data_IF_628713074842
#
_entry.id   IF_628713074842
#
_cell.length_a   1.000
_cell.length_b   1.000
_cell.length_c   1.000
_cell.angle_alpha   90.00
_cell.angle_beta   90.00
_cell.angle_gamma   90.00
#
_symmetry.space_group_name_H-M   'P 1'
#
loop_
_entity.id
_entity.type
_entity.pdbx_description
1 polymer ?
#
# COMPACT_ATOMS: atom_id res chain seq x y z
N UNK A 1 -1.41 -20.95 10.56
CA UNK A 1 -0.86 -22.21 9.61
C UNK A 1 -1.55 -23.35 10.07
N UNK A 2 -2.17 -23.82 11.26
CA UNK A 2 -2.49 -24.88 11.27
C UNK A 2 -3.80 -25.53 10.51
N UNK A 3 -4.68 -24.88 10.09
CA UNK A 3 -5.59 -25.24 9.26
C UNK A 3 -4.96 -25.75 7.73
N UNK A 4 -4.01 -25.09 6.84
CA UNK A 4 -3.20 -25.81 6.05
C UNK A 4 -3.05 -27.08 5.92
N UNK A 5 -2.45 -27.32 7.02
CA UNK A 5 -1.92 -28.95 7.56
C UNK A 5 -3.02 -29.89 7.69
N UNK A 6 -4.24 -29.55 8.51
CA UNK A 6 -5.31 -30.43 8.26
C UNK A 6 -5.86 -30.64 7.32
N UNK A 7 -6.00 -29.81 6.12
CA UNK A 7 -6.56 -29.91 4.84
C UNK A 7 -5.83 -30.82 3.98
N UNK A 8 -4.37 -31.06 3.90
CA UNK A 8 -3.56 -31.46 3.29
C UNK A 8 -3.14 -32.86 3.66
N UNK A 9 -2.87 -32.89 5.16
CA UNK A 9 -2.02 -33.99 5.14
C UNK A 9 -0.65 -33.99 5.61
N UNK A 10 -0.06 -32.95 5.34
CA UNK A 10 1.36 -32.44 5.76
C UNK A 10 2.18 -32.42 6.79
N UNK A 11 3.14 -32.35 7.16
CA UNK A 11 4.00 -32.27 8.20
C UNK A 11 4.49 -30.59 7.99
N UNK A 12 4.89 -29.95 8.71
CA UNK A 12 5.52 -28.75 9.05
C UNK A 12 7.01 -28.53 7.80
N UNK A 13 7.47 -29.75 8.17
CA UNK A 13 8.73 -29.96 7.51
C UNK A 13 8.77 -29.88 6.09
N UNK A 14 7.75 -30.58 5.75
CA UNK A 14 7.18 -30.79 4.12
C UNK A 14 6.77 -29.76 3.85
N UNK A 15 5.89 -28.83 4.08
CA UNK A 15 5.71 -28.01 4.30
C UNK A 15 6.33 -26.73 3.63
N UNK A 16 7.74 -26.73 4.56
CA UNK A 16 8.73 -25.75 4.60
C UNK A 16 9.50 -26.06 3.56
N UNK A 17 10.16 -27.50 3.66
CA UNK A 17 10.83 -27.87 2.15
C UNK A 17 9.79 -27.60 1.16
N UNK A 18 8.88 -27.50 0.98
CA UNK A 18 8.31 -27.47 -0.45
C UNK A 18 7.96 -26.12 -0.45
N UNK A 19 7.84 -25.45 0.04
CA UNK A 19 8.01 -23.74 -0.08
C UNK A 19 9.55 -23.24 0.01
N UNK A 20 10.41 -23.99 0.39
CA UNK A 20 11.92 -23.67 0.23
C UNK A 20 12.09 -23.76 -1.41
N UNK A 21 11.76 -24.89 -1.99
CA UNK A 21 12.66 -25.98 -3.33
C UNK A 21 11.37 -25.54 -4.40
N UNK A 22 10.30 -24.58 -4.14
CA UNK A 22 9.42 -24.38 -5.41
C UNK A 22 8.93 -22.93 -5.25
N UNK A 23 9.28 -22.14 -4.16
CA UNK A 23 9.67 -20.61 -4.07
C UNK A 23 10.33 -19.68 -3.69
N UNK A 24 11.53 -20.76 -3.49
CA UNK A 24 13.17 -20.58 -2.58
C UNK A 24 12.73 -19.59 -1.90
N UNK A 25 11.84 -19.77 -0.82
CA UNK A 25 11.45 -18.83 0.63
C UNK A 25 10.37 -19.22 1.32
N UNK A 26 10.69 -19.17 2.85
CA UNK A 26 10.15 -19.98 3.99
C UNK A 26 8.62 -19.28 3.77
N UNK A 27 7.83 -20.74 4.41
CA UNK A 27 5.57 -20.29 4.00
C UNK A 27 6.24 -19.20 4.90
N UNK A 28 6.41 -18.41 6.20
CA UNK A 28 6.13 -17.37 6.80
C UNK A 28 6.29 -15.95 5.51
N UNK A 29 7.21 -15.96 5.01
CA UNK A 29 8.00 -14.89 3.83
C UNK A 29 6.84 -14.93 3.00
N UNK A 30 6.53 -15.94 2.44
CA UNK A 30 5.65 -16.06 1.36
C UNK A 30 3.89 -15.41 1.58
N UNK A 31 3.52 -15.58 3.19
CA UNK A 31 1.90 -15.36 3.46
C UNK A 31 2.72 -13.68 4.00
N UNK A 32 3.85 -13.36 4.10
CA UNK A 32 4.28 -11.85 4.56
C UNK A 32 4.36 -11.15 3.37
N UNK A 33 4.74 -11.63 2.15
CA UNK A 33 4.43 -11.30 0.81
C UNK A 33 3.71 -10.84 0.38
N UNK A 34 2.79 -11.90 0.67
CA UNK A 34 1.50 -11.88 -0.09
C UNK A 34 0.53 -10.65 0.57
N UNK A 35 0.71 -10.60 2.17
CA UNK A 35 -0.43 -9.30 2.70
C UNK A 35 0.38 -8.80 2.50
N UNK A 36 1.86 -7.99 2.12
CA UNK A 36 2.08 -7.06 1.60
C UNK A 36 1.88 -6.67 0.39
N UNK A 37 1.50 -7.42 -0.80
CA UNK A 37 0.72 -7.05 -1.88
C UNK A 37 -0.29 -6.80 -1.82
N UNK A 38 -1.63 -7.74 -0.98
CA UNK A 38 -2.34 -7.34 -0.84
C UNK A 38 -2.72 -5.70 -0.04
N UNK A 39 -2.09 -5.26 0.80
CA UNK A 39 -2.17 -4.17 1.53
C UNK A 39 -1.75 -2.90 0.44
N UNK A 40 -0.61 -3.54 -0.57
CA UNK A 40 -0.58 -2.30 -1.48
C UNK A 40 -1.57 -2.27 -2.60
N UNK A 41 -2.65 -3.10 -2.90
CA UNK A 41 -3.55 -3.50 -4.28
C UNK A 41 -4.34 -2.14 -3.22
N UNK A 42 -4.70 -2.39 -1.83
CA UNK A 42 -5.99 -1.68 -1.28
C UNK A 42 -5.44 -0.25 -1.14
N UNK A 43 -3.92 0.03 -0.83
CA UNK A 43 -3.72 1.63 -1.01
C UNK A 43 -3.33 2.34 -2.31
N UNK A 44 -3.31 1.30 -3.65
CA UNK A 44 -3.72 2.19 -4.76
C UNK A 44 -5.20 2.07 -5.36
N UNK A 45 -6.25 1.49 -4.88
CA UNK A 45 -7.49 1.42 -4.38
C UNK A 45 -8.00 2.31 -4.28
N UNK A 46 -7.34 2.60 -2.67
CA UNK A 46 -8.06 3.45 -1.94
C UNK A 46 -8.26 4.91 -2.18
N UNK A 47 -9.02 6.02 -1.48
CA UNK A 47 -8.74 7.32 -1.52
C UNK A 47 -8.73 7.48 -0.02
N UNK A 48 -7.52 8.67 -0.22
CA UNK A 48 -6.42 9.45 1.09
C UNK A 48 -7.64 10.15 1.66
N UNK A 49 -8.58 10.37 1.55
CA UNK A 49 -9.77 10.99 2.06
C UNK A 49 -10.49 10.28 3.28
N UNK A 50 -10.91 8.96 3.10
CA UNK A 50 -11.28 7.59 3.64
C UNK A 50 -10.56 6.72 3.89
N UNK A 51 -9.45 6.24 3.72
CA UNK A 51 -8.48 5.33 4.15
C UNK A 51 -7.46 5.81 4.80
N UNK A 52 -7.02 5.09 5.60
CA UNK A 52 -6.22 5.65 6.65
C UNK A 52 -5.04 4.20 6.31
N UNK A 53 -3.73 4.36 6.26
CA UNK A 53 -2.52 3.78 6.43
C UNK A 53 -2.59 2.79 7.26
N UNK A 54 -3.16 3.14 8.40
CA UNK A 54 -2.95 2.76 9.80
C UNK A 54 -4.11 1.59 9.67
N UNK A 55 -4.77 1.89 9.33
CA UNK A 55 -6.08 0.78 9.00
C UNK A 55 -5.93 -0.44 8.11
N UNK A 56 -4.96 -0.12 7.21
CA UNK A 56 -4.67 -1.10 6.35
C UNK A 56 -3.86 -2.17 6.99
N UNK A 57 -2.89 -1.36 7.63
CA UNK A 57 -1.14 -2.07 7.93
C UNK A 57 -1.72 -3.15 9.45
N UNK A 58 -2.98 -2.66 9.80
CA UNK A 58 -3.93 -3.56 11.23
C UNK A 58 -4.36 -4.38 10.22
N UNK A 59 -5.27 -4.54 8.87
CA UNK A 59 -6.23 -5.38 8.60
C UNK A 59 -5.36 -6.67 7.62
N UNK A 60 -4.28 -5.80 7.33
CA UNK A 60 -3.10 -7.45 6.63
C UNK A 60 -2.54 -7.49 7.81
N UNK A 61 -2.46 -7.25 9.18
CA UNK A 61 -1.79 -7.97 10.43
C UNK A 61 -0.51 -7.51 10.46
N UNK A 62 0.03 -6.22 9.99
CA UNK A 62 1.29 -5.50 10.45
C UNK A 62 0.57 -5.00 12.01
N UNK A 63 1.85 -5.14 13.37
CA UNK A 63 1.74 -4.96 14.34
C UNK A 63 2.55 -3.35 14.56
N UNK A 64 3.45 -2.71 13.58
CA UNK A 64 4.37 -1.87 13.99
C UNK A 64 3.99 -1.16 12.69
N UNK A 65 3.46 0.03 12.19
CA UNK A 65 3.74 0.78 11.57
C UNK A 65 4.94 1.29 10.99
N UNK A 66 5.98 1.68 11.52
CA UNK A 66 7.29 1.69 11.03
C UNK A 66 7.52 0.70 10.15
N UNK A 67 7.85 -0.46 10.79
CA UNK A 67 8.12 -1.97 10.56
C UNK A 67 7.44 -1.80 8.80
N UNK A 68 6.02 -1.75 8.80
CA UNK A 68 4.99 -1.90 7.65
C UNK A 68 5.85 -1.06 6.56
N UNK A 69 5.94 0.11 7.02
CA UNK A 69 6.38 1.52 6.09
C UNK A 69 8.02 1.48 5.24
N UNK A 70 8.75 0.60 6.31
CA UNK A 70 10.36 0.43 6.21
C UNK A 70 10.19 -0.65 5.32
N UNK A 71 9.21 -1.95 5.41
CA UNK A 71 9.37 -3.19 4.76
C UNK A 71 8.59 -2.57 3.28
N UNK A 72 7.78 -2.03 2.99
CA UNK A 72 7.36 -1.42 2.38
C UNK A 72 7.77 -0.38 1.11
N UNK A 73 8.52 0.47 1.82
CA UNK A 73 9.73 1.28 1.14
C UNK A 73 10.98 0.78 0.32
N UNK A 74 11.26 -0.69 1.32
CA UNK A 74 12.39 -1.16 1.21
C UNK A 74 12.18 -2.57 -0.19
N UNK A 75 10.38 -2.30 -0.80
CA UNK A 75 9.94 -3.40 -1.90
C UNK A 75 9.59 -2.26 -2.69
N UNK A 76 9.04 -1.48 -2.66
CA UNK A 76 8.39 -0.99 -3.61
C UNK A 76 9.01 0.70 -4.10
N UNK A 77 10.40 1.05 -3.35
CA UNK A 77 10.30 2.00 -3.82
C UNK A 77 10.08 3.55 -2.81
N UNK A 78 8.49 3.72 -2.80
CA UNK A 78 7.78 4.50 -2.03
C UNK A 78 7.37 3.99 -0.57
N UNK A 79 6.85 5.38 0.17
CA UNK A 79 6.11 4.78 1.26
C UNK A 79 4.87 4.85 0.92
N UNK A 80 4.48 3.78 2.00
CA UNK A 80 2.22 3.40 1.75
C UNK A 80 1.41 4.70 1.28
N UNK A 81 1.56 5.70 3.03
CA UNK A 81 0.93 6.95 2.16
C UNK A 81 1.86 8.09 0.95
N UNK A 82 2.57 7.64 0.17
CA UNK A 82 3.15 8.35 -0.99
C UNK A 82 2.12 7.58 -1.97
N UNK A 83 1.84 6.07 -2.02
CA UNK A 83 0.83 5.53 -3.07
C UNK A 83 -0.22 6.14 -2.79
N UNK A 84 -1.05 6.21 -1.70
CA UNK A 84 -2.41 6.38 -1.49
C UNK A 84 -2.84 7.82 -1.62
N UNK A 85 -1.57 9.23 -1.47
CA UNK A 85 -2.12 10.07 -1.93
C UNK A 85 -1.88 9.87 -3.39
N UNK A 86 -1.04 9.14 -4.01
CA UNK A 86 -0.71 9.24 -5.70
C UNK A 86 -2.38 9.09 -6.80
N UNK A 87 -3.00 7.84 -6.12
CA UNK A 87 -4.26 7.77 -6.66
C UNK A 87 -5.29 8.40 -6.41
N UNK A 88 -5.44 9.42 -5.30
CA UNK A 88 -6.29 10.28 -4.93
C UNK A 88 -6.19 11.12 -5.97
N UNK A 89 -4.91 11.59 -6.70
CA UNK A 89 -4.77 12.81 -7.71
C UNK A 89 -5.21 11.92 -8.71
N UNK A 90 -5.06 10.73 -8.98
CA UNK A 90 -5.98 10.00 -10.28
C UNK A 90 -7.42 10.05 -10.48
N UNK A 91 -7.92 9.88 -9.64
CA UNK A 91 -9.39 10.16 -9.42
C UNK A 91 -10.13 11.53 -9.58
N UNK A 92 -9.36 12.50 -9.53
CA UNK A 92 -9.90 14.10 -9.71
C UNK A 92 -9.22 14.71 -10.69
N UNK A 93 -9.61 14.71 -12.04
CA UNK A 93 -9.27 15.75 -12.99
C UNK A 93 -9.72 17.07 -12.63
N UNK A 94 -8.55 17.56 -12.24
CA UNK A 94 -8.30 18.90 -11.88
C UNK A 94 -9.26 19.66 -13.15
N UNK A 95 -9.95 19.87 -12.74
CA UNK A 95 -11.03 21.36 -13.55
C UNK A 95 -10.18 22.64 -13.09
N UNK A 96 -8.91 22.62 -13.81
CA UNK A 96 -8.57 23.95 -14.02
C UNK A 96 -8.88 24.76 -15.07
N UNK A 97 -10.12 25.66 -14.40
CA UNK A 97 -11.14 26.14 -15.06
C UNK A 97 -9.80 27.59 -15.06
N UNK A 98 -9.73 27.67 -16.76
CA UNK A 98 -9.32 29.07 -17.00
C UNK A 98 -9.96 30.29 -16.66
N UNK A 99 -9.36 31.56 -16.55
CA UNK A 99 -9.74 32.42 -16.71
C UNK A 99 -10.64 33.22 -15.85
N UNK A 100 -10.15 34.04 -14.96
CA UNK A 100 -10.52 35.57 -15.24
C UNK A 100 -9.46 36.80 -14.94
N UNK A 101 -9.35 36.53 -16.47
CA UNK A 101 -8.55 38.27 -16.71
C UNK A 101 -9.32 39.00 -16.53
N UNK A 102 -8.33 40.29 -15.81
CA UNK A 102 -8.77 41.81 -15.48
C UNK A 102 -7.67 42.27 -15.53
N UNK A 103 -7.10 42.73 -16.64
CA UNK A 103 -5.76 44.01 -17.18
C UNK A 103 -5.96 45.23 -15.90
N UNK A 104 -4.72 45.83 -15.99
CA UNK A 104 -4.35 46.75 -14.95
C UNK A 104 -5.24 48.06 -14.94
N UNK A 105 -5.47 49.06 -13.87
CA UNK A 105 -6.16 50.16 -13.98
C UNK A 105 -5.14 51.25 -13.43
N UNK A 106 -4.87 52.33 -13.33
CA UNK A 106 -3.81 52.96 -13.08
C UNK A 106 -4.88 54.23 -11.77
N UNK A 107 -4.12 54.23 -10.72
CA UNK A 107 -4.47 55.67 -10.06
C UNK A 107 -3.77 55.60 -8.79
N UNK A 108 -2.42 56.17 -9.18
CA UNK A 108 -2.56 57.32 -7.91
C UNK A 108 -3.34 58.39 -7.24
N UNK A 109 -3.85 59.16 -6.01
CA UNK A 109 -3.05 59.54 -5.55
C UNK A 109 -2.69 59.66 -3.57
N UNK A 110 -1.93 60.37 -3.67
CA UNK A 110 -1.85 61.24 -2.65
C UNK A 110 -0.43 61.71 -1.92
#
# INVERSE_FOLDING_TARGET
MSQVRAELGVSDRWLRWCCEQHLGMGPITYIRLHRMQSAHKVLQLGDSLTLRVSDVARRFGFRSLGRFASTYRARYGELPSETLRRDSHRGMPLMSSRSRSARPDRSDPR
#
